data_IF_216227080481
#
_entry.id   IF_216227080481
#
_cell.length_a   1.000
_cell.length_b   1.000
_cell.length_c   1.000
_cell.angle_alpha   90.00
_cell.angle_beta   90.00
_cell.angle_gamma   90.00
#
_symmetry.space_group_name_H-M   'P 1'
#
loop_
_entity.id
_entity.type
_entity.pdbx_description
1 polymer ?
#
# COMPACT_ATOMS: atom_id res chain seq x y z
N UNK A 1 -31.24 53.99 -12.52
CA UNK A 1 -30.92 52.69 -13.23
C UNK A 1 -29.43 52.34 -12.13
N UNK A 2 -29.62 51.94 -11.34
CA UNK A 2 -28.26 50.83 -10.00
C UNK A 2 -27.74 49.59 -10.86
N UNK A 3 -26.91 49.91 -11.55
CA UNK A 3 -25.81 49.09 -12.56
C UNK A 3 -25.31 47.80 -10.99
N UNK A 4 -25.96 46.78 -10.75
CA UNK A 4 -25.65 45.68 -9.86
C UNK A 4 -24.20 44.77 -10.60
N UNK A 5 -23.35 45.20 -9.99
CA UNK A 5 -22.35 44.46 -10.52
C UNK A 5 -21.94 43.07 -10.05
N UNK A 6 -22.15 41.98 -10.79
CA UNK A 6 -21.94 40.95 -10.05
C UNK A 6 -20.51 40.01 -10.10
N UNK A 7 -19.64 40.55 -8.88
CA UNK A 7 -18.35 39.59 -8.93
C UNK A 7 -18.92 38.40 -9.04
N UNK A 8 -18.18 37.33 -10.05
CA UNK A 8 -18.67 36.25 -10.10
C UNK A 8 -16.99 36.23 -9.61
N UNK A 9 -16.64 35.18 -8.01
CA UNK A 9 -15.51 35.20 -7.13
C UNK A 9 -15.69 33.22 -8.35
N UNK A 10 -14.30 33.13 -9.00
CA UNK A 10 -14.49 31.83 -9.56
C UNK A 10 -13.25 31.07 -8.21
N UNK A 11 -13.83 30.12 -7.46
CA UNK A 11 -13.02 29.09 -7.07
C UNK A 11 -12.67 28.37 -7.75
N UNK A 12 -11.33 28.72 -8.29
CA UNK A 12 -10.23 27.54 -8.48
C UNK A 12 -10.10 26.87 -7.74
N UNK A 13 -10.32 25.93 -7.29
CA UNK A 13 -9.71 24.16 -6.89
C UNK A 13 -8.49 24.22 -7.58
N UNK A 14 -7.48 24.03 -7.09
CA UNK A 14 -6.31 23.87 -7.17
C UNK A 14 -6.47 22.71 -6.94
N UNK A 15 -6.22 21.45 -8.01
CA UNK A 15 -6.11 20.43 -7.72
C UNK A 15 -4.29 20.36 -7.48
N UNK A 16 -3.83 20.17 -6.44
CA UNK A 16 -2.68 20.37 -6.06
C UNK A 16 -2.45 18.90 -6.34
N UNK A 17 -1.17 18.37 -7.40
CA UNK A 17 -0.87 17.08 -7.47
C UNK A 17 0.14 16.58 -6.19
N UNK A 18 -0.55 15.51 -5.48
CA UNK A 18 0.72 15.53 -4.53
C UNK A 18 1.91 15.23 -5.03
N UNK A 19 2.67 15.28 -4.48
CA UNK A 19 4.23 15.04 -5.12
C UNK A 19 4.64 13.91 -4.16
N UNK A 20 5.29 13.23 -5.63
CA UNK A 20 5.51 11.81 -5.02
C UNK A 20 6.94 11.69 -4.58
N UNK A 21 6.93 11.25 -3.23
CA UNK A 21 8.41 11.48 -2.57
C UNK A 21 8.66 10.20 -2.46
N UNK A 22 10.20 9.68 -2.99
CA UNK A 22 10.81 8.35 -3.22
C UNK A 22 11.81 8.21 -1.94
N UNK A 23 11.52 6.89 -1.13
CA UNK A 23 11.88 6.09 -0.23
C UNK A 23 12.82 5.39 -0.41
N UNK A 24 14.31 5.08 0.20
CA UNK A 24 14.99 4.14 0.24
C UNK A 24 14.41 2.60 0.89
N UNK A 25 15.59 1.72 -0.23
CA UNK A 25 14.72 0.67 0.53
C UNK A 25 15.58 0.73 2.04
N UNK A 26 16.20 0.95 2.18
CA UNK A 26 17.01 0.39 3.60
C UNK A 26 15.75 0.92 4.60
N UNK A 27 15.99 2.27 4.62
CA UNK A 27 14.80 2.72 5.34
C UNK A 27 13.36 2.05 5.59
N UNK A 28 12.82 1.44 4.13
CA UNK A 28 11.77 0.37 4.36
C UNK A 28 12.08 -0.70 5.51
N UNK A 29 13.16 -1.40 5.59
CA UNK A 29 13.49 -2.37 6.41
C UNK A 29 13.00 -1.89 7.84
N UNK A 30 13.12 -1.07 8.36
CA UNK A 30 13.12 -0.54 9.53
C UNK A 30 11.90 0.74 10.25
N UNK A 31 11.32 0.88 8.83
CA UNK A 31 10.59 2.39 9.28
C UNK A 31 9.35 1.94 10.08
N UNK A 32 8.89 0.53 9.62
CA UNK A 32 7.52 0.10 10.48
C UNK A 32 7.95 -1.91 10.61
N UNK A 33 7.12 -2.33 11.96
CA UNK A 33 6.89 -3.42 11.47
C UNK A 33 5.47 -4.48 11.54
N UNK A 34 5.43 -5.49 11.59
CA UNK A 34 4.11 -5.94 11.80
C UNK A 34 3.90 -6.42 13.07
N UNK A 35 2.70 -6.30 13.41
CA UNK A 35 2.28 -6.35 15.04
C UNK A 35 2.29 -7.69 15.58
N UNK A 36 0.92 -8.07 15.95
CA UNK A 36 0.38 -9.69 16.25
C UNK A 36 -0.74 -9.83 15.13
N UNK A 37 -1.14 -8.99 14.21
CA UNK A 37 -2.09 -9.09 13.15
C UNK A 37 -1.18 -10.20 12.56
N UNK A 38 -2.05 -11.36 11.01
CA UNK A 38 -1.86 -11.35 9.69
C UNK A 38 -1.07 -11.16 8.94
N UNK A 39 -0.77 -9.82 9.10
CA UNK A 39 -0.42 -8.63 7.88
C UNK A 39 0.63 -9.03 7.39
N UNK A 40 1.41 -10.03 7.22
CA UNK A 40 2.74 -9.91 6.69
C UNK A 40 3.03 -9.69 5.08
N UNK A 41 1.29 -9.95 4.43
CA UNK A 41 1.31 -10.20 2.91
C UNK A 41 1.47 -8.89 2.72
N UNK A 42 0.23 -8.29 3.39
CA UNK A 42 -0.34 -6.61 2.89
C UNK A 42 1.32 -6.00 3.53
N UNK A 43 1.84 -6.01 4.87
CA UNK A 43 3.06 -5.16 4.81
C UNK A 43 4.24 -5.31 4.31
N UNK A 44 4.35 -6.76 3.91
CA UNK A 44 5.67 -7.16 2.06
C UNK A 44 5.01 -6.19 1.54
N UNK A 45 4.18 -6.18 0.90
CA UNK A 45 3.60 -5.59 -0.31
C UNK A 45 3.59 -4.20 -0.62
N UNK A 46 3.01 -3.27 0.75
CA UNK A 46 2.69 -1.86 0.60
C UNK A 46 4.25 -1.47 0.69
N UNK A 47 5.35 -1.98 1.69
CA UNK A 47 6.84 -1.72 1.59
C UNK A 47 7.57 -1.84 0.09
N UNK A 48 6.72 -2.87 -0.36
CA UNK A 48 7.86 -3.35 -2.19
C UNK A 48 7.10 -2.22 -2.95
N UNK A 49 5.59 -1.36 -2.71
CA UNK A 49 5.07 -0.73 -3.50
C UNK A 49 6.03 0.85 -3.36
N UNK A 50 5.83 1.37 -2.17
CA UNK A 50 5.92 2.23 -1.46
C UNK A 50 8.26 2.60 -2.02
N UNK A 51 8.79 1.48 -1.63
CA UNK A 51 9.71 1.27 -2.73
C UNK A 51 9.99 2.10 -4.06
N UNK A 52 8.94 1.33 -4.81
CA UNK A 52 9.05 1.41 -6.47
C UNK A 52 8.60 2.46 -6.54
N UNK A 53 7.56 3.09 -5.81
CA UNK A 53 6.63 4.16 -6.56
C UNK A 53 7.01 5.31 -5.92
N UNK A 54 7.34 5.74 -4.33
CA UNK A 54 7.44 6.72 -3.49
C UNK A 54 5.58 6.43 -2.52
N UNK A 55 5.98 7.42 -1.58
CA UNK A 55 4.78 8.04 -0.98
C UNK A 55 4.04 8.81 -1.87
N UNK A 56 2.57 8.81 -2.25
CA UNK A 56 1.79 9.54 -2.93
C UNK A 56 1.67 8.62 -4.85
N UNK A 57 2.65 7.62 -4.87
CA UNK A 57 2.94 7.79 -6.01
C UNK A 57 2.23 5.67 -6.10
N UNK A 58 1.83 4.89 -5.51
CA UNK A 58 1.13 3.75 -5.49
C UNK A 58 -0.15 4.33 -6.13
N UNK A 59 -0.93 4.96 -5.89
CA UNK A 59 -2.08 5.83 -6.47
C UNK A 59 -2.14 7.01 -6.44
N UNK A 60 -3.16 7.54 -7.10
CA UNK A 60 -3.68 8.80 -7.31
C UNK A 60 -4.76 9.34 -6.47
N UNK A 61 -4.81 10.23 -5.95
CA UNK A 61 -5.89 11.05 -4.58
C UNK A 61 -6.91 11.96 -5.10
N UNK A 62 -7.80 11.85 -4.82
CA UNK A 62 -8.52 13.01 -5.01
C UNK A 62 -10.01 13.46 -3.80
N UNK A 63 -9.51 14.29 -3.02
CA UNK A 63 -10.53 14.80 -2.26
C UNK A 63 -11.78 14.72 -2.82
N UNK A 64 -13.18 14.44 -2.50
CA UNK A 64 -14.31 14.28 -3.06
C UNK A 64 -14.75 15.52 -2.20
N UNK A 65 -15.22 15.23 -0.98
CA UNK A 65 -16.01 16.02 -0.27
C UNK A 65 -15.23 15.63 1.51
N UNK A 66 -15.54 16.03 2.59
CA UNK A 66 -14.96 15.59 3.84
C UNK A 66 -14.98 14.21 4.43
N UNK A 67 -16.16 13.77 3.57
CA UNK A 67 -16.03 12.03 3.77
C UNK A 67 -15.68 11.18 2.48
N UNK A 68 -15.77 11.43 1.59
CA UNK A 68 -14.57 10.76 0.40
C UNK A 68 -13.64 11.29 0.09
N UNK A 69 -13.20 10.27 -0.40
CA UNK A 69 -11.80 10.32 -1.11
C UNK A 69 -11.80 9.53 -2.72
N UNK A 70 -11.59 9.60 -3.69
CA UNK A 70 -11.30 8.70 -4.83
C UNK A 70 -9.99 8.40 -5.27
N UNK A 71 -9.71 7.29 -4.96
CA UNK A 71 -8.25 6.93 -5.44
C UNK A 71 -8.23 6.01 -6.99
N UNK A 72 -7.26 6.76 -7.48
CA UNK A 72 -6.98 5.96 -9.14
C UNK A 72 -5.88 5.21 -8.94
N UNK A 73 -6.17 3.67 -9.23
CA UNK A 73 -4.94 2.56 -9.26
C UNK A 73 -4.21 2.67 -10.40
N UNK A 74 -2.99 1.90 -10.61
CA UNK A 74 -1.95 2.01 -11.53
C UNK A 74 -2.75 1.35 -13.21
N UNK A 75 -3.46 0.44 -12.36
CA UNK A 75 -4.55 -0.10 -13.68
C UNK A 75 -5.48 0.57 -14.46
N UNK A 76 -5.75 2.12 -13.36
CA UNK A 76 -6.50 2.74 -14.10
C UNK A 76 -8.36 2.78 -13.14
N UNK A 77 -8.57 1.80 -12.56
CA UNK A 77 -9.54 1.49 -11.79
C UNK A 77 -9.68 2.18 -10.57
N UNK A 78 -11.15 3.17 -10.63
CA UNK A 78 -11.18 4.09 -9.39
C UNK A 78 -11.96 3.48 -8.08
N UNK A 79 -11.82 3.78 -6.79
CA UNK A 79 -12.86 3.27 -6.47
C UNK A 79 -12.74 4.79 -5.44
N UNK A 80 -14.11 4.76 -4.47
CA UNK A 80 -14.15 5.85 -3.25
C UNK A 80 -13.74 5.05 -1.95
N UNK A 81 -12.85 5.63 -1.01
CA UNK A 81 -13.07 5.05 0.24
C UNK A 81 -13.57 6.42 0.87
N UNK A 82 -14.17 6.04 2.29
CA UNK A 82 -15.06 6.83 3.00
C UNK A 82 -13.51 6.82 4.35
N UNK A 83 -13.81 7.86 4.95
CA UNK A 83 -12.83 8.51 5.93
C UNK A 83 -12.83 7.36 6.94
N UNK A 84 -14.07 7.15 7.45
CA UNK A 84 -14.11 5.99 8.62
C UNK A 84 -13.47 4.81 7.80
N UNK A 85 -13.19 4.12 6.33
CA UNK A 85 -12.85 3.08 6.18
C UNK A 85 -11.57 3.10 6.58
N UNK A 86 -10.93 4.27 6.10
CA UNK A 86 -9.63 4.87 6.62
C UNK A 86 -9.66 4.41 8.26
N UNK A 87 -10.06 4.97 8.79
CA UNK A 87 -9.86 5.27 10.21
C UNK A 87 -10.17 3.38 10.82
N UNK A 88 -10.54 2.55 9.97
CA UNK A 88 -10.93 1.22 10.06
C UNK A 88 -9.98 0.52 9.31
N UNK A 89 -9.27 0.69 8.86
CA UNK A 89 -8.01 0.39 8.49
C UNK A 89 -6.98 0.49 9.22
N UNK A 90 -6.46 1.88 10.30
CA UNK A 90 -5.54 2.47 10.99
C UNK A 90 -5.83 1.56 11.95
N UNK A 91 -6.75 1.04 12.79
CA UNK A 91 -6.92 0.51 13.71
C UNK A 91 -7.13 -1.19 13.73
N UNK A 92 -7.00 -1.71 12.52
CA UNK A 92 -6.79 -2.74 11.75
C UNK A 92 -5.39 -3.52 11.51
N UNK A 93 -5.04 -2.54 10.86
CA UNK A 93 -3.47 -3.02 10.38
C UNK A 93 -2.63 -2.56 11.76
N UNK A 94 -2.29 -3.24 12.65
CA UNK A 94 -1.42 -3.65 14.19
C UNK A 94 -0.02 -3.61 13.55
N UNK A 95 0.21 -2.43 12.44
CA UNK A 95 1.76 -2.11 12.44
C UNK A 95 2.01 -1.47 13.73
N UNK A 96 3.95 -1.30 13.98
CA UNK A 96 4.35 -0.55 14.71
C UNK A 96 5.48 -0.02 14.54
N UNK A 97 5.05 1.50 14.59
CA UNK A 97 6.64 2.23 14.54
C UNK A 97 8.18 1.90 14.49
N UNK A 98 9.04 1.09 13.34
CA UNK A 98 10.24 0.66 13.85
C UNK A 98 10.87 1.72 14.69
N UNK A 99 12.51 1.52 14.27
CA UNK A 99 13.94 2.07 15.58
C UNK A 99 13.99 3.58 14.57
N UNK A 100 14.09 3.22 13.28
CA UNK A 100 14.29 4.50 12.11
C UNK A 100 12.64 4.91 11.84
N UNK A 101 11.79 5.22 12.86
CA UNK A 101 10.97 5.08 11.90
C UNK A 101 10.20 5.98 11.41
N UNK A 102 9.71 6.18 10.31
CA UNK A 102 9.24 7.94 9.70
C UNK A 102 7.55 7.12 10.38
N UNK A 103 6.55 8.25 10.60
CA UNK A 103 5.06 8.52 10.85
C UNK A 103 4.58 8.79 9.48
N UNK A 104 4.95 9.70 8.49
CA UNK A 104 4.23 9.25 7.20
C UNK A 104 4.58 8.28 6.15
N UNK A 105 5.51 7.31 6.56
CA UNK A 105 5.76 6.51 5.82
C UNK A 105 4.67 5.26 6.18
N UNK A 106 4.38 4.98 7.31
CA UNK A 106 3.51 4.20 7.85
C UNK A 106 2.03 4.82 7.83
N UNK A 107 1.84 6.16 7.75
CA UNK A 107 0.96 6.32 7.49
C UNK A 107 0.23 6.02 5.96
N UNK A 108 1.10 6.17 4.87
CA UNK A 108 0.96 5.86 3.71
C UNK A 108 0.38 4.24 3.75
N UNK A 109 1.36 3.87 4.19
CA UNK A 109 1.26 2.33 4.46
C UNK A 109 -0.03 2.08 5.22
N UNK A 110 -0.85 2.56 5.82
CA UNK A 110 -1.99 2.37 6.40
C UNK A 110 -2.75 3.17 5.43
N UNK A 111 -2.88 3.49 4.55
CA UNK A 111 -3.72 4.41 2.93
C UNK A 111 -3.83 3.23 2.42
N UNK A 112 -2.84 2.49 2.19
CA UNK A 112 -2.54 1.37 1.17
C UNK A 112 -3.30 0.19 1.38
N UNK A 113 -3.12 0.11 2.84
CA UNK A 113 -4.01 -1.24 3.12
C UNK A 113 -5.22 -1.16 3.27
N UNK A 114 -5.72 -0.11 3.47
CA UNK A 114 -7.02 0.38 2.95
C UNK A 114 -8.07 0.85 1.85
N UNK A 115 -6.74 0.90 0.83
CA UNK A 115 -7.12 0.73 -0.40
C UNK A 115 -7.20 -0.71 -0.57
N UNK A 116 -6.29 -1.98 -0.74
CA UNK A 116 -6.16 -3.01 -0.45
C UNK A 116 -7.70 -3.72 -0.16
N UNK A 117 -8.30 -3.64 0.93
CA UNK A 117 -9.39 -3.92 1.47
C UNK A 117 -10.48 -3.31 0.91
N UNK A 118 -10.36 -2.12 0.13
CA UNK A 118 -11.62 -1.51 -0.57
C UNK A 118 -11.71 -2.10 -2.04
N UNK A 119 -10.47 -2.66 -2.72
CA UNK A 119 -10.01 -3.35 -3.66
C UNK A 119 -10.69 -4.73 -3.59
N UNK A 120 -10.28 -5.90 -2.74
CA UNK A 120 -10.58 -7.12 -2.07
C UNK A 120 -12.21 -6.87 -2.09
N UNK A 121 -12.54 -6.10 -1.34
CA UNK A 121 -14.11 -6.29 -1.66
C UNK A 121 -14.98 -5.84 -2.48
N UNK A 122 -14.69 -5.51 -3.58
CA UNK A 122 -15.13 -5.46 -4.89
C UNK A 122 -14.78 -6.50 -5.59
N UNK A 123 -13.66 -7.02 -5.89
CA UNK A 123 -13.07 -7.95 -6.72
C UNK A 123 -13.90 -9.13 -6.01
N UNK A 124 -13.84 -9.38 -4.97
CA UNK A 124 -14.38 -10.68 -4.54
C UNK A 124 -15.93 -10.52 -3.89
N UNK A 125 -16.47 -9.78 -4.15
CA UNK A 125 -17.96 -8.91 -3.48
C UNK A 125 -18.31 -9.15 -2.41
N UNK A 126 -17.30 -8.87 -1.40
CA UNK A 126 -17.51 -9.03 0.19
C UNK A 126 -18.11 -8.21 0.38
N UNK A 127 -19.46 -8.20 1.33
CA UNK A 127 -20.45 -7.50 1.46
C UNK A 127 -20.01 -6.52 2.08
N UNK A 128 -18.84 -6.30 3.47
CA UNK A 128 -18.46 -5.13 4.09
C UNK A 128 -16.93 -4.82 3.93
N UNK A 129 -16.88 -3.64 4.23
CA UNK A 129 -15.51 -3.08 4.42
C UNK A 129 -14.36 -3.88 5.45
N UNK A 130 -15.12 -3.97 6.69
CA UNK A 130 -14.34 -4.77 7.97
C UNK A 130 -14.27 -6.57 7.29
N UNK A 131 -15.40 -6.91 6.55
CA UNK A 131 -15.21 -8.35 6.40
C UNK A 131 -13.44 -8.78 5.05
N UNK A 132 -13.55 -7.41 4.13
CA UNK A 132 -12.36 -7.12 3.63
C UNK A 132 -11.37 -7.11 4.06
N UNK A 133 -10.95 -6.47 5.31
CA UNK A 133 -9.56 -6.40 6.28
C UNK A 133 -9.69 -8.13 7.06
N UNK A 134 -10.87 -8.50 7.18
CA UNK A 134 -10.32 -9.75 7.86
C UNK A 134 -9.80 -10.67 6.83
N UNK A 135 -10.01 -10.67 5.79
CA UNK A 135 -10.08 -11.38 4.38
C UNK A 135 -8.51 -11.09 4.32
N UNK A 136 -7.74 -9.70 4.40
CA UNK A 136 -6.51 -9.19 4.49
C UNK A 136 -5.51 -10.16 5.52
N UNK A 137 -6.23 -9.84 6.69
CA UNK A 137 -5.19 -10.50 7.45
C UNK A 137 -5.12 -11.72 8.15
N UNK A 138 -6.29 -12.78 7.27
CA UNK A 138 -6.29 -14.25 7.28
C UNK A 138 -6.53 -14.74 6.21
N UNK A 139 -6.28 -14.62 4.79
CA UNK A 139 -6.54 -15.19 4.05
C UNK A 139 -5.69 -14.78 2.29
N UNK A 140 -4.58 -13.84 2.74
CA UNK A 140 -3.98 -13.14 1.87
C UNK A 140 -3.23 -13.78 1.31
N UNK A 141 -3.28 -14.18 0.31
CA UNK A 141 -1.94 -14.89 -0.83
C UNK A 141 -0.77 -13.88 -1.19
N UNK A 142 0.82 -14.07 -1.13
CA UNK A 142 1.17 -13.51 -1.78
C UNK A 142 1.81 -13.60 -2.79
N UNK A 143 1.37 -14.27 -3.82
CA UNK A 143 1.40 -14.48 -5.30
C UNK A 143 -0.17 -13.79 -5.96
N UNK A 144 -0.73 -13.25 -5.12
CA UNK A 144 -2.23 -12.44 -5.83
C UNK A 144 -2.38 -11.27 -5.40
N UNK A 145 -1.49 -10.58 -4.00
CA UNK A 145 -1.82 -10.20 -3.48
C UNK A 145 -1.32 -8.20 -4.39
N UNK A 146 -0.77 -7.94 -5.48
CA UNK A 146 -0.78 -7.15 -6.11
C UNK A 146 -1.93 -6.81 -6.78
N UNK A 147 -3.13 -7.41 -7.28
CA UNK A 147 -4.55 -7.25 -7.93
C UNK A 147 -4.92 -6.32 -6.95
N UNK A 148 -4.87 -6.39 -5.52
CA UNK A 148 -5.71 -5.84 -4.44
C UNK A 148 -4.62 -4.18 -4.14
N UNK A 149 -3.81 -4.08 -4.88
CA UNK A 149 -3.20 -2.40 -5.69
C UNK A 149 -3.30 -2.13 -6.60
N UNK A 150 -4.14 -2.70 -7.76
CA UNK A 150 -3.72 -2.78 -9.03
C UNK A 150 -2.52 -2.87 -9.57
N UNK A 151 -1.77 -3.70 -9.45
CA UNK A 151 -0.30 -3.62 -9.81
C UNK A 151 -0.18 -4.44 -10.68
N UNK A 152 -0.91 -5.22 -11.69
CA UNK A 152 -0.96 -6.37 -12.49
C UNK A 152 0.63 -6.18 -13.56
N UNK A 153 0.35 -4.94 -14.10
CA UNK A 153 0.90 -4.66 -15.22
C UNK A 153 2.46 -4.15 -14.62
N UNK A 154 2.80 -4.45 -13.04
CA UNK A 154 3.84 -3.75 -12.38
C UNK A 154 4.66 -4.56 -11.99
N UNK A 155 4.14 -6.30 -12.18
CA UNK A 155 4.77 -7.10 -11.19
C UNK A 155 5.63 -8.58 -12.00
N UNK A 156 6.38 -9.01 -12.01
CA UNK A 156 6.80 -10.44 -12.31
C UNK A 156 6.70 -11.41 -10.97
N UNK A 157 5.74 -12.42 -11.41
CA UNK A 157 5.92 -13.44 -10.41
C UNK A 157 6.74 -14.61 -10.75
N UNK A 158 8.06 -14.75 -9.98
CA UNK A 158 8.97 -15.70 -9.27
C UNK A 158 8.68 -16.75 -8.98
N UNK A 159 9.29 -17.38 -9.85
CA UNK A 159 9.30 -19.27 -9.18
C UNK A 159 10.09 -19.71 -8.09
N UNK A 160 11.53 -19.03 -7.73
CA UNK A 160 12.52 -18.57 -7.41
C UNK A 160 12.66 -17.55 -7.30
N UNK A 161 13.46 -16.49 -5.81
CA UNK A 161 13.05 -15.63 -5.12
C UNK A 161 14.96 -15.01 -5.44
N UNK A 162 15.04 -14.72 -6.50
CA UNK A 162 16.69 -14.34 -6.76
C UNK A 162 17.31 -13.01 -5.51
N UNK A 163 18.64 -12.94 -5.58
CA UNK A 163 19.12 -12.26 -5.10
C UNK A 163 19.08 -10.73 -5.39
N UNK A 164 18.88 -10.51 -6.27
CA UNK A 164 18.71 -9.42 -7.28
C UNK A 164 17.99 -8.30 -7.58
N UNK A 165 16.57 -9.12 -6.47
CA UNK A 165 15.35 -8.07 -6.39
C UNK A 165 15.58 -6.82 -5.86
N UNK A 166 15.19 -5.53 -6.36
CA UNK A 166 15.32 -4.08 -6.09
C UNK A 166 14.44 -4.08 -5.05
N UNK A 167 13.17 -4.31 -5.34
CA UNK A 167 12.10 -4.00 -4.52
C UNK A 167 10.57 -5.15 -4.60
N UNK A 168 10.58 -6.00 -3.99
CA UNK A 168 9.37 -7.29 -4.08
C UNK A 168 9.17 -7.57 -2.31
N UNK A 169 8.32 -8.72 -3.06
CA UNK A 169 8.30 -9.93 -1.69
C UNK A 169 8.65 -11.13 -2.00
N UNK A 170 9.03 -11.81 -0.77
CA UNK A 170 9.19 -13.40 -0.49
C UNK A 170 8.65 -13.77 -0.02
N UNK A 171 8.21 -15.11 -0.18
CA UNK A 171 7.26 -16.21 0.86
C UNK A 171 7.80 -17.58 0.74
N UNK A 172 7.52 -17.69 2.28
CA UNK A 172 7.36 -19.75 2.51
C UNK A 172 5.81 -20.06 2.39
N UNK A 173 5.59 -21.16 2.92
CA UNK A 173 4.53 -21.45 3.03
C UNK A 173 3.86 -20.60 4.30
N UNK A 174 4.34 -20.31 5.20
CA UNK A 174 3.69 -19.66 6.21
C UNK A 174 3.65 -18.11 6.66
N UNK A 175 4.82 -17.76 5.92
CA UNK A 175 5.15 -15.98 6.20
C UNK A 175 5.57 -15.06 4.63
N UNK A 176 5.17 -14.07 4.58
CA UNK A 176 5.43 -12.98 3.48
C UNK A 176 6.70 -12.20 4.02
N UNK A 177 7.50 -11.66 2.80
CA UNK A 177 8.38 -10.70 4.10
C UNK A 177 8.86 -9.74 2.36
N UNK A 178 8.74 -8.29 3.15
CA UNK A 178 9.68 -7.58 2.16
C UNK A 178 10.39 -7.79 1.74
N UNK A 179 11.73 -7.54 0.24
CA UNK A 179 12.78 -7.69 0.11
C UNK A 179 13.34 -6.73 -1.02
N UNK A 180 14.76 -6.45 -0.98
CA UNK A 180 15.28 -6.12 -1.60
C UNK A 180 16.77 -6.15 -1.88
N UNK A 181 17.61 -6.11 -2.80
CA UNK A 181 18.99 -6.33 -2.65
C UNK A 181 19.44 -7.15 -1.84
N UNK A 182 18.75 -8.85 -2.11
CA UNK A 182 19.67 -9.72 -1.17
C UNK A 182 19.30 -9.84 0.25
N UNK A 183 18.43 -8.74 0.60
CA UNK A 183 17.74 -8.76 2.17
C UNK A 183 16.44 -8.85 2.55
N UNK A 184 16.28 -9.21 3.51
CA UNK A 184 14.77 -9.13 3.99
C UNK A 184 14.18 -8.36 5.18
N UNK A 185 12.94 -8.04 4.82
CA UNK A 185 12.17 -7.32 6.36
C UNK A 185 12.36 -8.94 7.36
N UNK A 186 12.86 -9.03 8.71
CA UNK A 186 12.39 -10.15 9.18
C UNK A 186 12.01 -8.88 10.85
N UNK A 187 11.17 -8.64 10.40
CA UNK A 187 10.44 -7.65 11.83
C UNK A 187 10.71 -6.80 12.05
N UNK A 188 11.20 -5.64 11.27
CA UNK A 188 11.47 -4.27 11.42
C UNK A 188 13.05 -4.47 11.29
N UNK A 189 13.47 -5.74 10.71
CA UNK A 189 15.36 -5.33 10.74
C UNK A 189 15.73 -6.21 9.31
N UNK A 190 16.85 -5.07 8.94
CA UNK A 190 17.47 -5.79 7.54
C UNK A 190 18.30 -6.92 8.32
N UNK A 191 18.04 -7.59 7.25
CA UNK A 191 18.61 -9.47 7.14
C UNK A 191 19.20 -10.03 6.46
N UNK A 192 20.09 -10.66 5.76
CA UNK A 192 20.23 -11.11 4.42
C UNK A 192 18.94 -12.43 3.80
N UNK A 193 18.52 -12.01 3.02
CA UNK A 193 17.47 -13.22 2.35
C UNK A 193 17.43 -14.64 2.93
N UNK A 194 16.65 -15.55 3.24
CA UNK A 194 17.35 -16.72 3.99
C UNK A 194 16.35 -17.28 3.01
N UNK A 195 17.57 -18.49 2.10
CA UNK A 195 16.84 -19.20 1.35
C UNK A 195 15.91 -20.51 1.04
N UNK A 196 15.08 -20.46 2.61
CA UNK A 196 13.86 -20.97 3.05
C UNK A 196 12.62 -20.53 2.33
N UNK A 197 12.79 -18.77 1.47
CA UNK A 197 12.07 -18.46 0.99
C UNK A 197 12.45 -18.62 -0.67
N UNK A 198 11.17 -19.64 -1.43
CA UNK A 198 11.22 -20.17 -2.65
C UNK A 198 10.52 -19.63 -3.19
N UNK A 199 9.63 -18.36 -3.21
CA UNK A 199 9.10 -17.62 -4.15
C UNK A 199 8.70 -16.21 -3.93
N UNK A 200 8.50 -15.43 -5.39
CA UNK A 200 8.43 -14.20 -4.83
C UNK A 200 7.49 -13.23 -6.02
N UNK A 201 7.39 -12.10 -6.13
CA UNK A 201 7.17 -11.17 -7.01
C UNK A 201 8.00 -10.00 -6.41
N UNK A 202 9.04 -9.51 -7.78
CA UNK A 202 9.57 -8.73 -8.72
C UNK A 202 8.61 -7.26 -8.59
N UNK A 203 8.44 -5.99 -8.00
CA UNK A 203 7.90 -5.31 -8.65
C UNK A 203 8.87 -4.09 -9.40
N UNK A 204 7.67 -3.72 -10.43
CA UNK A 204 8.64 -2.62 -11.11
C UNK A 204 7.81 -1.20 -12.03
N UNK A 205 8.57 0.20 -11.91
CA UNK A 205 7.51 1.17 -12.14
C UNK A 205 6.92 0.65 -12.89
#
# INVERSE_FOLDING_TARGET
>A
MRLFLIVLVGICCQLSAQEIKKVDSDVLFTCYKQGKSGDCVSVGITKAAICVFGINGVFKEKVIDETHTEVTLKNGKKYTLLKEEFEMADTAMHIKLGKDGDPEIMRYAIKCFAVMAKVKQDLESIPTFEEAIYKLQHGAHGRKIFYDLGLENNVDVLEKTPDDITAGIAWTKKHVVFVSNGNMDKYGKKVPLDPMYYGGLRLKP
#
